data_IF_439051635869
#
_entry.id   IF_439051635869
#
_cell.length_a   1.000
_cell.length_b   1.000
_cell.length_c   1.000
_cell.angle_alpha   90.00
_cell.angle_beta   90.00
_cell.angle_gamma   90.00
#
_symmetry.space_group_name_H-M   'P 1'
#
loop_
_entity.id
_entity.type
_entity.pdbx_description
1 polymer ?
#
# COMPACT_ATOMS: atom_id res chain seq x y z
N UNK A 1 -54.90 2.74 18.69
CA UNK A 1 -53.60 3.76 17.97
C UNK A 1 -52.51 3.13 18.58
N UNK A 2 -52.24 2.19 17.66
CA UNK A 2 -50.75 1.96 18.16
C UNK A 2 -49.24 2.63 17.12
N UNK A 3 -48.64 3.78 18.06
CA UNK A 3 -47.56 4.20 17.78
C UNK A 3 -46.08 3.04 17.46
N UNK A 4 -45.56 2.95 16.26
CA UNK A 4 -44.38 2.29 16.25
C UNK A 4 -43.29 3.39 15.98
N UNK A 5 -42.73 3.05 17.36
CA UNK A 5 -41.06 4.33 17.19
C UNK A 5 -40.15 3.85 16.06
N UNK A 6 -40.36 4.52 15.00
CA UNK A 6 -39.44 4.46 13.93
C UNK A 6 -37.77 4.11 14.62
N UNK A 7 -36.99 3.10 14.39
CA UNK A 7 -35.43 3.26 15.09
C UNK A 7 -34.80 4.04 14.33
N UNK A 8 -33.85 4.79 14.50
CA UNK A 8 -32.95 5.51 13.76
C UNK A 8 -32.13 4.82 13.23
N UNK A 9 -31.90 4.26 11.85
CA UNK A 9 -30.39 3.04 11.19
C UNK A 9 -29.48 4.26 11.19
N UNK A 10 -28.66 4.31 11.80
CA UNK A 10 -27.26 4.25 11.90
C UNK A 10 -26.70 4.41 11.07
N UNK A 11 -26.01 5.32 10.09
CA UNK A 11 -25.25 5.82 8.95
C UNK A 11 -24.38 4.89 8.95
N UNK A 12 -24.15 3.59 7.78
CA UNK A 12 -22.59 3.30 7.64
C UNK A 12 -21.69 4.98 7.04
N UNK A 13 -20.87 4.74 8.32
CA UNK A 13 -19.79 6.23 7.99
C UNK A 13 -19.09 5.76 6.79
N UNK A 14 -19.10 6.83 5.80
CA UNK A 14 -18.30 6.52 4.43
C UNK A 14 -17.17 6.17 4.62
N UNK A 15 -16.69 4.59 4.35
CA UNK A 15 -15.11 3.83 4.34
C UNK A 15 -14.54 4.55 3.43
N UNK A 16 -13.30 5.14 4.62
CA UNK A 16 -12.54 6.05 2.90
C UNK A 16 -11.81 4.62 2.19
N UNK A 17 -12.15 4.61 1.17
CA UNK A 17 -11.47 3.05 0.19
C UNK A 17 -9.70 3.55 0.55
N UNK A 18 -8.87 2.87 0.91
CA UNK A 18 -8.10 2.60 0.46
C UNK A 18 -7.72 2.03 -0.98
N UNK A 19 -6.65 2.61 -1.68
CA UNK A 19 -5.92 2.05 -3.26
C UNK A 19 -4.76 2.20 -2.75
N UNK A 20 -3.50 0.97 -3.84
CA UNK A 20 -3.11 0.68 -3.98
C UNK A 20 -2.17 1.92 -4.68
N UNK A 21 -1.27 2.81 -3.66
CA UNK A 21 -0.42 3.79 -4.67
C UNK A 21 0.70 3.44 -5.22
N UNK A 22 1.17 2.05 -5.07
CA UNK A 22 2.61 1.86 -5.56
C UNK A 22 2.93 0.00 -4.82
N UNK A 23 3.89 -0.41 -5.74
CA UNK A 23 4.13 -1.70 -5.54
C UNK A 23 5.96 -2.25 -5.86
N UNK A 24 5.95 -3.11 -5.05
CA UNK A 24 7.24 -3.52 -5.53
C UNK A 24 6.67 -5.41 -6.01
N UNK A 25 7.16 -5.73 -7.28
CA UNK A 25 7.19 -6.95 -7.67
C UNK A 25 8.80 -7.34 -7.45
N UNK A 26 8.74 -9.31 -7.01
CA UNK A 26 10.29 -9.77 -7.40
C UNK A 26 10.02 -10.76 -8.02
N UNK A 27 10.87 -11.08 -8.99
CA UNK A 27 10.30 -12.56 -9.37
C UNK A 27 11.81 -13.19 -9.02
N UNK A 28 11.71 -13.99 -8.16
CA UNK A 28 12.79 -15.18 -7.78
C UNK A 28 12.63 -16.69 -7.92
N UNK A 29 13.02 -17.06 -9.63
CA UNK A 29 12.64 -18.35 -9.99
C UNK A 29 13.55 -19.27 -9.21
N UNK A 30 13.09 -20.28 -8.76
CA UNK A 30 14.03 -21.15 -8.44
C UNK A 30 15.45 -21.83 -9.12
N UNK A 31 16.56 -22.51 -8.56
CA UNK A 31 17.62 -22.71 -8.87
C UNK A 31 18.68 -21.74 -9.14
N UNK A 32 18.43 -20.74 -8.07
CA UNK A 32 19.56 -19.51 -8.91
C UNK A 32 19.73 -19.05 -9.43
N UNK A 33 18.70 -19.15 -10.08
CA UNK A 33 18.12 -17.72 -11.26
C UNK A 33 18.24 -16.80 -10.95
N UNK A 34 18.79 -15.79 -11.81
CA UNK A 34 18.98 -14.08 -11.68
C UNK A 34 17.61 -13.35 -10.99
N UNK A 35 17.41 -13.35 -10.16
CA UNK A 35 16.33 -12.64 -9.96
C UNK A 35 16.08 -11.14 -10.41
N UNK A 36 14.81 -10.79 -10.72
CA UNK A 36 14.43 -9.44 -11.05
C UNK A 36 13.48 -8.93 -10.05
N UNK A 37 13.36 -7.46 -10.14
CA UNK A 37 12.62 -6.76 -9.35
C UNK A 37 11.74 -5.31 -10.12
N UNK A 38 10.81 -5.01 -10.06
CA UNK A 38 10.02 -3.81 -10.64
C UNK A 38 9.21 -3.23 -9.48
N UNK A 39 9.72 -1.73 -9.52
CA UNK A 39 9.32 -1.08 -8.05
C UNK A 39 8.34 0.34 -8.59
N UNK A 40 7.36 0.24 -8.24
CA UNK A 40 6.62 1.42 -9.12
C UNK A 40 5.51 2.19 -8.38
N UNK A 41 5.24 3.43 -8.36
CA UNK A 41 4.22 4.04 -7.41
C UNK A 41 3.64 5.23 -8.53
N UNK A 42 2.16 5.95 -8.13
CA UNK A 42 1.66 6.63 -8.64
C UNK A 42 2.24 8.12 -8.89
N UNK A 43 3.23 8.38 -7.80
CA UNK A 43 3.98 10.04 -7.59
C UNK A 43 4.76 9.80 -8.76
N UNK A 44 5.00 8.91 -9.51
CA UNK A 44 5.71 8.80 -11.15
C UNK A 44 7.06 8.21 -10.69
N UNK A 45 7.32 7.32 -9.88
CA UNK A 45 8.56 6.57 -9.50
C UNK A 45 8.17 5.60 -9.88
N UNK A 46 9.52 5.00 -11.08
CA UNK A 46 9.38 3.73 -11.29
C UNK A 46 11.01 3.44 -12.05
N UNK A 47 11.29 1.91 -11.15
CA UNK A 47 12.74 1.22 -11.27
C UNK A 47 12.50 0.05 -11.50
N UNK A 48 13.35 -0.91 -11.61
CA UNK A 48 13.69 -2.11 -12.04
C UNK A 48 14.91 -2.46 -11.62
N UNK A 49 15.84 -3.99 -11.48
CA UNK A 49 16.90 -4.26 -11.10
C UNK A 49 16.91 -5.58 -11.51
N UNK A 50 17.88 -6.31 -11.99
CA UNK A 50 17.93 -7.72 -12.13
C UNK A 50 19.74 -7.95 -11.52
N UNK A 51 19.56 -9.18 -10.80
CA UNK A 51 20.44 -9.56 -10.13
C UNK A 51 20.49 -9.60 -8.61
N UNK A 52 20.59 -10.23 -7.53
CA UNK A 52 20.46 -10.15 -6.10
C UNK A 52 20.99 -9.05 -5.21
N UNK A 53 22.10 -8.39 -5.84
CA UNK A 53 22.44 -7.52 -5.31
C UNK A 53 21.58 -6.03 -5.67
N UNK A 54 21.43 -5.97 -6.77
CA UNK A 54 20.64 -4.77 -7.13
C UNK A 54 18.97 -5.30 -6.77
N UNK A 55 18.72 -6.28 -6.48
CA UNK A 55 17.53 -6.52 -5.99
C UNK A 55 16.94 -6.23 -4.77
N UNK A 56 18.14 -6.46 -3.73
CA UNK A 56 18.16 -5.89 -2.50
C UNK A 56 18.24 -4.70 -2.14
N UNK A 57 18.99 -3.46 -3.29
CA UNK A 57 19.35 -2.04 -3.49
C UNK A 57 17.72 -1.48 -3.63
N UNK A 58 16.89 -2.64 -4.60
CA UNK A 58 15.82 -1.77 -4.74
C UNK A 58 14.37 -2.11 -3.99
N UNK A 59 14.76 -2.93 -3.22
CA UNK A 59 14.00 -3.33 -1.84
C UNK A 59 13.91 -2.25 -0.93
N UNK A 60 15.43 -1.84 -0.32
CA UNK A 60 15.59 -0.70 0.45
C UNK A 60 15.07 0.69 -0.12
N UNK A 61 15.43 0.93 -1.30
CA UNK A 61 15.02 1.92 -2.00
C UNK A 61 13.42 1.89 -2.15
N UNK A 62 12.81 1.04 -2.14
CA UNK A 62 11.08 0.82 -2.25
C UNK A 62 10.90 1.48 -0.72
N UNK A 63 11.65 0.63 0.46
CA UNK A 63 10.76 0.86 1.48
C UNK A 63 11.26 2.18 2.11
N UNK A 64 12.17 2.87 1.81
CA UNK A 64 12.83 4.47 1.99
C UNK A 64 11.83 5.27 1.42
N UNK A 65 11.83 5.00 -0.08
CA UNK A 65 10.46 5.97 -0.41
C UNK A 65 9.13 5.86 -0.20
N UNK A 66 8.55 4.55 0.81
CA UNK A 66 7.33 4.88 1.13
C UNK A 66 7.41 6.06 2.13
N UNK A 67 8.37 5.95 3.36
CA UNK A 67 8.31 6.97 4.21
C UNK A 67 8.38 8.58 3.38
N UNK A 68 8.93 8.68 2.16
CA UNK A 68 8.88 9.77 1.95
C UNK A 68 7.99 10.39 0.74
N UNK A 69 7.50 9.19 0.35
CA UNK A 69 5.88 9.92 -0.73
C UNK A 69 5.12 10.44 -0.08
N UNK A 70 5.03 11.21 -1.20
CA UNK A 70 3.68 11.84 -0.83
C UNK A 70 2.10 11.73 -1.28
N UNK A 71 1.96 10.37 -1.59
CA UNK A 71 0.43 9.69 -1.74
C UNK A 71 1.25 8.89 -0.01
N UNK A 72 1.78 8.47 0.67
CA UNK A 72 1.86 8.22 1.64
C UNK A 72 1.12 9.13 2.88
N UNK A 73 -0.02 9.36 3.21
CA UNK A 73 -0.86 9.27 4.15
C UNK A 73 -0.76 8.16 5.69
N UNK A 74 0.41 9.02 6.82
CA UNK A 74 0.10 8.39 7.76
C UNK A 74 -0.92 8.21 8.01
N UNK A 75 -0.97 6.74 8.19
CA UNK A 75 -2.73 6.45 9.14
C UNK A 75 -3.07 7.01 10.67
N UNK A 76 -2.72 8.32 11.06
CA UNK A 76 -2.80 8.65 12.14
C UNK A 76 -4.62 8.75 12.16
N UNK A 77 -5.12 8.49 11.13
CA UNK A 77 -6.48 9.28 11.03
C UNK A 77 -7.96 7.55 11.53
N UNK A 78 -6.99 6.56 11.57
CA UNK A 78 -7.45 5.35 11.71
C UNK A 78 -7.44 5.03 12.61
N UNK A 79 -5.97 5.01 13.46
CA UNK A 79 -5.76 4.41 15.25
C UNK A 79 -5.94 5.20 16.25
N UNK A 80 -7.39 6.44 16.17
CA UNK A 80 -7.15 6.68 17.33
C UNK A 80 -9.14 6.41 18.02
N UNK A 81 -9.04 5.00 18.04
CA UNK A 81 -10.83 4.35 19.27
C UNK A 81 -10.06 3.13 19.91
N UNK A 82 -9.38 2.47 20.90
CA UNK A 82 -9.91 1.35 21.48
C UNK A 82 -9.47 1.47 22.29
#
# INVERSE_FOLDING_TARGET
MSTHTRARRAAIRPAVLRHQVGALHIVAPPNGTTPSARSWCACGRERTATGTAAVLVLIAQHAAHRGTCPHHTPDDAGRAAA
#
